data_IF_800641052667
#
_entry.id   IF_800641052667
#
_cell.length_a   1.000
_cell.length_b   1.000
_cell.length_c   1.000
_cell.angle_alpha   90.00
_cell.angle_beta   90.00
_cell.angle_gamma   90.00
#
_symmetry.space_group_name_H-M   'P 1'
#
loop_
_entity.id
_entity.type
_entity.pdbx_description
1 polymer ?
#
# COMPACT_ATOMS: atom_id res chain seq x y z
N UNK A 1 5.95 13.73 -15.34
CA UNK A 1 7.25 15.15 -14.62
C UNK A 1 7.09 15.78 -13.83
N UNK A 2 6.13 16.70 -13.92
CA UNK A 2 5.47 17.81 -12.74
C UNK A 2 5.44 16.90 -11.15
N UNK A 3 5.62 15.91 -10.45
CA UNK A 3 5.47 14.84 -9.79
C UNK A 3 6.92 16.00 -9.07
N UNK A 4 6.69 15.85 -7.57
CA UNK A 4 7.58 16.79 -6.49
C UNK A 4 8.92 15.90 -6.84
N UNK A 5 9.88 16.51 -6.94
CA UNK A 5 11.45 16.09 -6.60
C UNK A 5 11.56 15.29 -5.41
N UNK A 6 12.14 14.70 -4.81
CA UNK A 6 13.09 14.27 -3.94
C UNK A 6 13.20 15.91 -2.78
N UNK A 7 13.01 15.84 -1.31
CA UNK A 7 13.46 17.23 -0.59
C UNK A 7 14.87 16.46 -0.76
N UNK A 8 16.04 17.15 -1.07
CA UNK A 8 17.16 17.51 -1.31
C UNK A 8 17.93 18.09 -0.09
N UNK A 9 19.18 17.97 0.11
CA UNK A 9 20.20 18.83 0.65
C UNK A 9 20.21 20.07 0.02
N UNK A 10 20.83 21.56 1.38
CA UNK A 10 20.58 22.64 0.75
C UNK A 10 21.75 22.59 -0.10
N UNK A 11 23.08 22.02 -0.31
CA UNK A 11 23.80 21.55 -1.10
C UNK A 11 23.74 21.38 -2.45
N UNK A 12 22.67 20.34 -3.16
CA UNK A 12 22.14 20.00 -4.10
C UNK A 12 21.54 20.88 -5.03
N UNK A 13 22.58 20.79 -6.51
CA UNK A 13 21.74 21.87 -7.83
C UNK A 13 20.51 21.12 -7.85
N UNK A 14 19.67 22.06 -8.46
CA UNK A 14 18.48 21.66 -8.28
C UNK A 14 18.06 20.81 -9.98
N UNK A 15 19.38 20.78 -10.68
CA UNK A 15 19.23 19.64 -11.86
C UNK A 15 19.35 18.03 -11.27
N UNK A 16 20.02 18.01 -9.87
CA UNK A 16 20.69 17.06 -9.67
C UNK A 16 19.25 15.93 -8.87
N UNK A 17 18.17 16.53 -9.10
CA UNK A 17 17.02 16.21 -8.22
C UNK A 17 16.23 15.70 -9.15
N UNK A 18 16.46 15.62 -10.65
CA UNK A 18 15.56 14.81 -12.03
C UNK A 18 16.46 13.93 -12.41
N UNK A 19 15.67 12.61 -12.38
CA UNK A 19 16.46 11.33 -13.26
C UNK A 19 16.74 11.24 -14.45
N UNK A 20 16.25 12.40 -15.14
CA UNK A 20 15.63 12.73 -16.82
C UNK A 20 17.48 13.45 -16.92
N UNK A 21 18.23 13.83 -15.89
CA UNK A 21 19.40 15.13 -15.46
C UNK A 21 20.19 14.00 -15.54
N UNK A 22 20.09 12.25 -14.85
CA UNK A 22 21.40 11.44 -14.80
C UNK A 22 21.91 10.62 -15.86
N UNK A 23 23.51 10.88 -15.64
CA UNK A 23 24.04 10.15 -16.92
C UNK A 23 23.59 8.87 -17.47
N UNK A 24 22.88 7.75 -16.34
CA UNK A 24 22.01 6.53 -17.16
C UNK A 24 21.10 6.62 -17.28
N UNK A 25 20.42 7.90 -17.38
CA UNK A 25 19.17 8.27 -18.21
C UNK A 25 19.54 8.68 -19.63
N UNK A 26 20.39 9.48 -19.94
CA UNK A 26 21.13 9.90 -21.11
C UNK A 26 21.53 8.52 -21.72
N UNK A 27 22.59 7.89 -21.38
CA UNK A 27 23.07 6.85 -21.98
C UNK A 27 22.27 5.69 -22.47
N UNK A 28 20.56 5.33 -21.48
CA UNK A 28 20.14 4.44 -21.68
C UNK A 28 19.25 4.49 -22.95
N UNK A 29 19.30 5.58 -23.76
CA UNK A 29 19.09 6.12 -24.65
C UNK A 29 17.16 6.06 -25.27
N UNK A 30 16.61 5.94 -23.91
CA UNK A 30 15.20 5.77 -23.80
C UNK A 30 14.22 6.02 -24.68
N UNK A 31 13.44 5.64 -25.61
CA UNK A 31 12.13 5.37 -26.01
C UNK A 31 11.32 6.12 -25.67
N UNK A 32 10.49 7.33 -25.88
CA UNK A 32 9.39 7.85 -25.44
C UNK A 32 8.34 7.92 -25.90
N UNK A 33 7.43 7.61 -25.30
CA UNK A 33 5.61 7.48 -25.38
C UNK A 33 5.14 7.81 -24.58
N UNK A 34 4.65 9.39 -24.85
CA UNK A 34 3.78 10.27 -24.19
C UNK A 34 2.21 10.06 -24.25
N UNK A 35 1.83 9.61 -22.90
CA UNK A 35 0.21 9.51 -22.73
C UNK A 35 -0.30 10.72 -23.16
N UNK A 36 -1.21 11.41 -24.00
CA UNK A 36 -2.02 11.92 -24.00
C UNK A 36 -3.49 12.34 -23.43
N UNK A 37 -4.03 10.85 -22.99
CA UNK A 37 -5.79 10.52 -22.41
C UNK A 37 -4.98 10.61 -20.71
N UNK A 38 -6.18 11.32 -20.09
CA UNK A 38 -6.27 11.32 -18.79
C UNK A 38 -7.35 10.62 -18.47
N UNK A 39 -7.30 9.62 -17.34
CA UNK A 39 -8.06 9.33 -16.62
C UNK A 39 -8.56 8.73 -15.39
N UNK A 40 -7.66 9.79 -14.72
CA UNK A 40 -8.14 10.21 -13.10
C UNK A 40 -9.04 11.33 -12.90
N UNK A 41 -9.40 12.23 -13.82
CA UNK A 41 -9.95 13.22 -13.70
C UNK A 41 -10.96 13.22 -14.90
N UNK A 42 -12.47 13.24 -14.28
CA UNK A 42 -13.99 13.17 -15.04
C UNK A 42 -14.38 14.65 -15.24
N UNK A 43 -13.90 15.28 -14.73
CA UNK A 43 -13.90 16.71 -14.30
C UNK A 43 -13.11 17.97 -15.78
N UNK A 44 -14.41 18.59 -16.36
CA UNK A 44 -13.60 19.29 -17.59
C UNK A 44 -12.77 20.61 -16.83
N UNK A 45 -13.37 21.34 -15.45
CA UNK A 45 -13.08 21.99 -15.21
C UNK A 45 -11.22 22.39 -14.16
N UNK A 46 -11.69 20.86 -13.35
CA UNK A 46 -10.11 20.57 -13.08
C UNK A 46 -9.27 20.24 -13.73
N UNK A 47 -9.59 19.81 -14.84
CA UNK A 47 -9.00 19.51 -16.05
C UNK A 47 -7.82 20.67 -16.68
N UNK A 48 -8.99 22.15 -17.06
CA UNK A 48 -8.97 23.06 -17.08
C UNK A 48 -7.26 24.08 -16.71
N UNK A 49 -7.94 23.84 -15.01
CA UNK A 49 -6.87 24.33 -14.31
C UNK A 49 -5.68 23.63 -14.05
N UNK A 50 -5.69 22.48 -14.44
CA UNK A 50 -4.65 21.32 -14.13
C UNK A 50 -3.97 22.15 -15.52
N UNK A 51 -4.20 21.54 -16.60
CA UNK A 51 -3.33 22.08 -17.96
C UNK A 51 -2.91 23.83 -17.93
N UNK A 52 -3.95 24.25 -17.67
CA UNK A 52 -3.16 26.00 -17.49
C UNK A 52 -2.06 26.00 -16.76
N UNK A 53 -1.56 24.96 -15.34
CA UNK A 53 -0.72 25.06 -14.63
C UNK A 53 0.60 24.57 -15.31
N UNK A 54 -0.23 23.42 -15.85
CA UNK A 54 0.88 23.00 -16.77
C UNK A 54 1.90 23.49 -18.00
N UNK A 55 0.96 24.15 -18.57
CA UNK A 55 1.00 25.22 -20.35
C UNK A 55 1.88 26.44 -19.36
N UNK A 56 1.78 27.11 -18.16
CA UNK A 56 1.91 28.34 -17.46
C UNK A 56 0.66 29.33 -17.95
N UNK A 57 0.02 28.86 -18.50
CA UNK A 57 -1.45 29.66 -18.94
C UNK A 57 -2.16 30.52 -17.86
N UNK A 58 -2.00 29.96 -16.60
CA UNK A 58 -2.69 30.64 -15.46
C UNK A 58 -3.33 32.02 -15.81
N UNK A 59 -4.65 31.85 -16.06
CA UNK A 59 -5.22 33.72 -15.77
C UNK A 59 -6.35 34.20 -14.60
N UNK A 60 -6.71 34.75 -14.61
CA UNK A 60 -7.61 35.32 -13.64
C UNK A 60 -8.91 34.62 -13.63
N UNK A 61 -9.30 33.60 -14.29
CA UNK A 61 -10.73 33.09 -14.07
C UNK A 61 -10.35 31.63 -13.85
N UNK A 62 -9.16 31.11 -14.01
CA UNK A 62 -8.88 29.79 -13.06
C UNK A 62 -8.15 30.18 -11.86
N UNK A 63 -7.58 31.34 -10.90
CA UNK A 63 -7.25 32.19 -10.04
C UNK A 63 -8.94 31.98 -9.26
N UNK A 64 -9.90 32.77 -10.13
CA UNK A 64 -11.60 32.64 -9.56
C UNK A 64 -11.80 31.60 -9.00
N UNK A 65 -11.43 30.65 -9.63
CA UNK A 65 -12.50 29.07 -9.57
C UNK A 65 -12.01 28.84 -8.76
N UNK A 66 -10.45 28.41 -8.36
CA UNK A 66 -9.77 28.02 -7.61
C UNK A 66 -10.53 28.98 -5.83
N UNK A 67 -10.28 30.31 -6.00
CA UNK A 67 -10.87 31.30 -4.73
C UNK A 67 -12.16 30.61 -4.22
N UNK A 68 -12.96 30.71 -5.17
CA UNK A 68 -14.40 30.15 -5.30
C UNK A 68 -14.64 28.96 -4.21
N UNK A 69 -13.83 27.38 -4.20
CA UNK A 69 -13.93 26.76 -3.49
C UNK A 69 -13.43 26.81 -2.17
N UNK A 70 -12.61 28.09 -1.70
CA UNK A 70 -12.58 28.19 -0.15
C UNK A 70 -13.62 28.07 0.95
N UNK A 71 -14.90 27.88 0.75
CA UNK A 71 -15.92 27.74 1.36
C UNK A 71 -16.77 26.75 0.84
N UNK A 72 -16.23 25.62 -0.29
CA UNK A 72 -17.08 24.84 -0.52
C UNK A 72 -17.53 23.57 0.24
N UNK A 73 -18.61 23.13 0.17
CA UNK A 73 -18.82 21.89 1.32
C UNK A 73 -18.17 20.50 0.50
N UNK A 74 -17.34 20.06 0.98
CA UNK A 74 -17.15 19.26 0.48
C UNK A 74 -17.36 17.81 1.65
N UNK A 75 -18.16 17.35 2.49
CA UNK A 75 -18.48 16.80 3.21
C UNK A 75 -17.99 16.76 4.59
N UNK A 76 -17.97 15.75 5.19
CA UNK A 76 -17.04 15.32 6.39
C UNK A 76 -16.26 14.66 6.34
N UNK A 77 -15.90 13.59 4.77
CA UNK A 77 -15.02 12.47 5.19
C UNK A 77 -14.31 13.18 3.58
N UNK A 78 -13.12 14.08 4.78
CA UNK A 78 -12.14 14.39 3.62
C UNK A 78 -10.90 14.69 4.33
N UNK A 79 -9.59 14.49 3.85
CA UNK A 79 -8.35 14.60 4.00
C UNK A 79 -7.81 16.08 3.87
N UNK A 80 -7.18 16.35 5.08
CA UNK A 80 -5.90 17.18 4.75
C UNK A 80 -5.26 17.59 4.30
N UNK A 81 -4.60 18.38 3.54
CA UNK A 81 -3.61 18.43 2.71
C UNK A 81 -2.37 19.61 2.80
N UNK A 82 -1.04 19.60 3.74
CA UNK A 82 -0.10 20.35 3.93
C UNK A 82 0.88 20.53 3.45
N UNK A 83 1.78 21.51 3.12
CA UNK A 83 2.78 21.54 2.70
C UNK A 83 4.19 21.44 3.56
N UNK A 84 3.87 21.74 5.06
CA UNK A 84 5.28 21.14 5.70
C UNK A 84 4.58 20.09 6.82
N UNK A 85 5.61 19.09 7.60
CA UNK A 85 5.05 18.11 8.21
C UNK A 85 4.39 18.67 9.53
N UNK A 86 4.96 19.91 10.26
CA UNK A 86 5.19 19.96 11.38
C UNK A 86 3.76 20.62 11.55
N UNK A 87 3.03 21.20 10.54
CA UNK A 87 1.10 21.38 10.54
C UNK A 87 0.58 20.17 10.59
N UNK A 88 0.59 19.01 10.06
CA UNK A 88 0.43 17.57 9.56
C UNK A 88 0.59 16.52 11.35
N UNK A 89 2.13 16.76 11.80
CA UNK A 89 1.75 15.61 12.99
C UNK A 89 0.93 16.79 14.41
N UNK A 90 0.84 18.09 14.16
CA UNK A 90 0.11 19.13 15.20
C UNK A 90 -1.35 18.70 15.01
N UNK A 91 -1.73 18.74 13.85
CA UNK A 91 -3.28 18.35 13.52
C UNK A 91 -3.82 17.14 14.12
N UNK A 92 -2.94 15.48 13.64
CA UNK A 92 -2.82 14.65 13.88
C UNK A 92 -3.12 13.91 15.38
N UNK A 93 -2.18 14.95 16.23
CA UNK A 93 -1.96 14.59 17.34
C UNK A 93 -2.78 15.31 18.41
N UNK A 94 -3.44 16.74 17.94
CA UNK A 94 -4.78 17.13 18.10
C UNK A 94 -6.17 16.26 18.22
N UNK A 95 -6.21 16.37 17.13
CA UNK A 95 -7.43 15.29 16.79
C UNK A 95 -7.98 13.91 16.91
N UNK A 96 -5.95 13.43 17.61
CA UNK A 96 -6.19 12.05 18.30
C UNK A 96 -6.62 11.93 19.64
N UNK A 97 -6.13 13.23 20.34
CA UNK A 97 -6.56 13.78 22.08
C UNK A 97 -7.49 13.94 22.13
N UNK A 98 -8.29 14.53 21.20
CA UNK A 98 -9.64 14.71 20.72
C UNK A 98 -10.95 13.70 21.02
N UNK A 99 -10.31 12.54 20.90
CA UNK A 99 -10.79 11.37 20.70
C UNK A 99 -10.93 10.79 22.26
N UNK A 100 -12.26 10.40 23.17
CA UNK A 100 -12.41 9.81 24.31
C UNK A 100 -11.36 7.92 24.30
N UNK A 101 -11.11 8.25 24.99
CA UNK A 101 -10.80 6.65 25.56
C UNK A 101 -9.30 6.25 25.71
N UNK A 102 -8.76 5.01 26.21
CA UNK A 102 -7.38 5.11 26.14
C UNK A 102 -7.04 4.69 25.13
N UNK A 103 -5.29 5.30 24.64
CA UNK A 103 -4.66 4.76 23.23
C UNK A 103 -3.87 3.48 23.66
N UNK A 104 -3.63 3.03 22.41
CA UNK A 104 -2.96 1.68 22.30
C UNK A 104 -1.67 2.23 21.54
N UNK A 105 -0.13 2.02 22.22
CA UNK A 105 0.56 2.40 22.07
C UNK A 105 1.78 1.39 20.82
N UNK A 106 1.91 1.11 19.78
CA UNK A 106 2.66 0.44 19.07
C UNK A 106 4.22 1.04 18.48
N UNK A 107 5.36 0.04 19.60
CA UNK A 107 6.38 0.19 18.67
C UNK A 107 7.08 -0.65 17.55
N UNK A 108 7.78 0.42 17.07
CA UNK A 108 8.61 -0.31 15.86
C UNK A 108 10.02 -1.25 16.43
N UNK A 109 9.80 -2.44 15.68
CA UNK A 109 10.88 -3.52 16.20
C UNK A 109 11.56 -3.15 15.01
N UNK A 110 13.20 -3.47 15.44
CA UNK A 110 14.31 -3.26 14.10
C UNK A 110 15.81 -4.27 14.37
N UNK A 111 15.75 -4.48 13.57
CA UNK A 111 17.31 -5.71 13.90
C UNK A 111 18.10 -5.17 12.51
N UNK A 112 19.40 -5.78 13.01
CA UNK A 112 20.71 -5.23 11.73
C UNK A 112 21.33 -4.31 11.97
N UNK A 113 22.06 -3.67 11.38
CA UNK A 113 23.25 -2.42 11.13
C UNK A 113 22.61 -1.43 10.88
N UNK A 114 23.17 -0.57 12.23
CA UNK A 114 22.27 0.45 12.49
C UNK A 114 22.36 1.57 11.72
N UNK A 115 23.17 1.94 10.73
CA UNK A 115 23.25 3.01 9.52
C UNK A 115 22.29 2.51 8.68
N UNK A 116 21.92 0.96 8.31
CA UNK A 116 20.81 0.56 7.35
C UNK A 116 19.53 0.82 8.70
N UNK A 117 18.88 0.84 9.50
CA UNK A 117 18.08 1.43 10.04
C UNK A 117 18.03 2.59 10.04
N UNK A 118 19.12 3.32 10.61
CA UNK A 118 18.44 4.59 10.33
C UNK A 118 18.35 5.14 8.22
N UNK A 119 18.71 4.38 7.89
CA UNK A 119 18.17 4.87 6.18
C UNK A 119 16.68 3.80 6.12
N UNK A 120 16.17 3.29 6.43
CA UNK A 120 15.36 2.39 7.05
C UNK A 120 14.07 3.46 7.41
N UNK A 121 14.48 3.78 8.25
CA UNK A 121 13.74 4.57 9.39
C UNK A 121 13.18 6.06 8.30
N UNK A 122 14.46 6.54 7.26
CA UNK A 122 13.73 7.79 6.65
C UNK A 122 13.26 7.60 5.17
N UNK A 123 13.44 6.16 4.66
CA UNK A 123 12.68 5.80 4.10
C UNK A 123 10.93 5.17 4.07
N UNK A 124 11.10 4.41 5.49
CA UNK A 124 9.81 3.93 6.12
C UNK A 124 9.16 4.86 6.24
N UNK A 125 7.47 5.03 5.64
CA UNK A 125 6.69 6.22 6.27
C UNK A 125 5.88 5.84 7.39
N UNK A 126 6.03 4.31 7.86
CA UNK A 126 5.15 4.41 8.90
C UNK A 126 6.14 4.63 10.17
N UNK A 127 5.28 5.45 11.19
CA UNK A 127 5.59 6.07 12.37
C UNK A 127 6.99 5.16 13.27
N UNK A 128 7.97 5.50 13.97
CA UNK A 128 8.59 4.58 14.54
C UNK A 128 7.67 4.10 16.02
N UNK A 129 7.25 5.07 16.73
CA UNK A 129 5.72 4.70 17.44
C UNK A 129 4.43 5.51 17.03
N UNK A 130 3.54 4.48 17.10
CA UNK A 130 2.31 4.99 16.81
C UNK A 130 1.25 4.83 17.98
N UNK A 131 0.88 6.02 18.09
CA UNK A 131 -0.58 5.77 19.28
C UNK A 131 -2.01 5.38 18.23
N UNK A 132 -2.67 4.83 18.39
CA UNK A 132 -4.01 5.12 17.92
C UNK A 132 -5.05 4.60 19.12
N UNK A 133 -6.29 5.15 18.91
CA UNK A 133 -7.37 4.87 19.78
C UNK A 133 -8.41 4.56 18.90
N UNK A 134 -9.54 4.28 18.94
CA UNK A 134 -11.03 3.40 18.40
C UNK A 134 -11.13 5.04 17.91
N UNK A 135 -11.60 4.94 16.78
CA UNK A 135 -12.24 6.17 15.75
C UNK A 135 -10.97 6.99 14.77
N UNK A 136 -9.90 6.58 15.51
CA UNK A 136 -8.52 7.38 14.75
C UNK A 136 -9.10 7.46 13.10
N UNK A 137 -8.71 8.66 12.67
CA UNK A 137 -8.88 8.21 11.11
C UNK A 137 -6.79 7.87 10.57
N UNK A 138 -6.98 6.70 9.65
CA UNK A 138 -5.49 6.38 9.43
C UNK A 138 -5.55 6.03 8.27
N UNK A 139 -4.35 5.64 7.81
CA UNK A 139 -4.13 5.46 6.41
C UNK A 139 -2.46 4.53 6.53
N UNK A 140 -2.73 3.57 5.30
CA UNK A 140 -1.78 2.34 5.24
C UNK A 140 -0.46 3.25 4.58
N UNK A 141 0.60 2.82 4.51
CA UNK A 141 2.17 3.40 4.24
C UNK A 141 2.48 2.20 3.62
N UNK A 142 2.11 1.03 3.09
CA UNK A 142 2.56 -0.06 2.55
C UNK A 142 1.50 -0.68 1.66
N UNK A 143 1.86 -1.62 0.30
CA UNK A 143 0.97 -2.36 -0.13
C UNK A 143 0.82 -3.65 -0.11
N UNK A 144 -0.14 -4.19 0.49
CA UNK A 144 -0.69 -5.56 0.51
C UNK A 144 -2.12 -5.92 -0.06
N UNK A 145 -1.59 -6.64 -1.07
CA UNK A 145 -2.82 -6.75 -1.97
C UNK A 145 -3.27 -7.96 -1.57
N UNK A 146 -2.71 -8.89 -0.82
CA UNK A 146 -3.44 -10.05 -0.21
C UNK A 146 -4.36 -10.15 0.87
N UNK A 147 -4.18 -9.05 1.68
CA UNK A 147 -5.32 -8.27 2.88
C UNK A 147 -6.18 -6.87 2.04
N UNK A 148 -5.83 -6.77 0.65
CA UNK A 148 -7.09 -6.26 0.16
C UNK A 148 -6.32 -4.18 0.06
N UNK A 149 -5.68 -4.04 0.74
CA UNK A 149 -5.13 -2.37 1.02
C UNK A 149 -3.84 -2.00 0.05
N UNK A 150 -3.83 -1.04 -0.09
CA UNK A 150 -2.78 -0.42 -1.08
C UNK A 150 -2.07 0.72 -0.15
N UNK A 151 -1.07 1.61 -0.80
CA UNK A 151 -0.72 2.65 0.10
C UNK A 151 -1.48 3.96 -0.01
N UNK A 152 -1.74 4.42 0.81
CA UNK A 152 -2.59 5.77 0.71
C UNK A 152 -4.03 4.97 0.78
N UNK A 153 -4.39 3.70 1.30
CA UNK A 153 -5.86 3.10 1.48
C UNK A 153 -6.23 3.92 2.78
N UNK A 154 -7.25 4.56 3.17
CA UNK A 154 -7.99 5.42 3.75
C UNK A 154 -8.78 4.46 4.93
N UNK A 155 -8.44 4.65 6.09
CA UNK A 155 -9.84 3.55 6.87
C UNK A 155 -9.99 4.45 8.26
N UNK A 156 -10.92 4.26 9.66
CA UNK A 156 -11.44 4.35 10.17
C UNK A 156 -10.39 3.44 11.45
N UNK A 157 -10.09 3.73 12.77
CA UNK A 157 -9.67 2.29 13.68
C UNK A 157 -11.18 2.01 14.14
N UNK A 158 -11.75 1.10 14.16
CA UNK A 158 -13.18 0.38 14.84
C UNK A 158 -12.86 -0.29 16.24
N UNK A 159 -12.14 -0.13 16.48
CA UNK A 159 -11.49 -1.38 17.95
C UNK A 159 -10.01 -2.26 17.57
N UNK A 160 -10.11 -2.52 18.57
CA UNK A 160 -8.43 -3.49 18.98
C UNK A 160 -8.97 -4.97 19.12
N UNK A 161 -8.13 -5.86 18.72
CA UNK A 161 -8.31 -7.23 19.00
C UNK A 161 -6.92 -7.55 19.85
N UNK A 162 -6.80 -8.74 20.85
CA UNK A 162 -5.72 -9.02 21.26
C UNK A 162 -5.69 -10.89 20.29
N UNK A 163 -4.62 -10.83 19.83
CA UNK A 163 -4.22 -11.92 19.42
C UNK A 163 -3.17 -12.78 19.95
N UNK A 164 -2.93 -13.85 20.04
CA UNK A 164 -1.71 -14.55 20.91
C UNK A 164 -0.57 -14.81 20.68
N UNK A 165 -0.02 -14.23 19.23
CA UNK A 165 0.92 -14.15 18.35
C UNK A 165 1.48 -12.67 18.27
N UNK A 166 0.43 -11.88 18.23
CA UNK A 166 1.23 -10.31 17.70
C UNK A 166 0.62 -9.04 19.02
N UNK A 167 -0.34 -10.20 20.16
CA UNK A 167 -0.63 -8.91 21.36
C UNK A 167 -1.79 -8.00 20.70
N UNK A 168 -1.68 -6.81 20.90
CA UNK A 168 -2.76 -6.35 20.55
C UNK A 168 -3.00 -5.48 19.06
N UNK A 169 -3.65 -5.96 18.47
CA UNK A 169 -4.04 -5.13 17.05
C UNK A 169 -5.62 -4.46 16.88
N UNK A 170 -5.00 -3.51 16.10
CA UNK A 170 -6.20 -2.36 15.33
C UNK A 170 -6.90 -2.57 14.49
N UNK A 171 -8.62 -3.12 14.55
CA UNK A 171 -9.27 -3.38 13.72
C UNK A 171 -9.89 -1.76 12.79
N UNK A 172 -9.20 -2.34 11.40
CA UNK A 172 -9.45 -1.14 10.61
C UNK A 172 -10.79 -1.33 9.82
N UNK A 173 -11.41 -0.16 9.73
CA UNK A 173 -12.22 -0.11 8.37
C UNK A 173 -12.51 0.46 7.37
N UNK A 174 -11.77 0.21 6.26
CA UNK A 174 -11.92 1.04 4.72
C UNK A 174 -13.20 1.84 4.53
N UNK A 175 -12.52 2.97 3.28
CA UNK A 175 -13.56 3.75 2.88
C UNK A 175 -14.36 2.94 1.92
N UNK A 176 -14.33 1.60 1.29
CA UNK A 176 -15.20 1.05 1.00
C UNK A 176 -15.79 -0.16 1.79
N UNK A 177 -16.04 0.01 3.09
CA UNK A 177 -16.51 -0.70 4.14
C UNK A 177 -15.88 -2.23 4.77
N UNK A 178 -14.68 -2.45 4.10
CA UNK A 178 -14.04 -3.79 4.52
C UNK A 178 -13.26 -3.23 5.71
N UNK A 179 -13.11 -4.33 6.50
CA UNK A 179 -12.75 -4.81 7.86
C UNK A 179 -11.57 -5.64 8.00
N UNK A 180 -10.29 -4.87 7.84
CA UNK A 180 -9.39 -5.30 8.30
C UNK A 180 -8.64 -5.42 9.82
N UNK A 181 -7.96 -6.55 10.44
CA UNK A 181 -7.31 -6.77 11.10
C UNK A 181 -5.72 -6.52 10.56
N UNK A 182 -5.37 -5.80 11.12
CA UNK A 182 -3.78 -5.28 11.07
C UNK A 182 -2.64 -5.54 11.60
N UNK A 183 -1.98 -6.25 10.69
CA UNK A 183 -0.65 -7.18 11.17
C UNK A 183 0.56 -6.02 10.98
N UNK A 184 1.08 -6.63 11.81
CA UNK A 184 2.66 -5.18 11.65
C UNK A 184 3.18 -5.75 10.64
N UNK A 185 3.85 -5.44 9.71
CA UNK A 185 4.40 -5.25 8.27
C UNK A 185 6.01 -5.51 8.28
N UNK A 186 6.62 -5.88 7.61
CA UNK A 186 8.38 -5.37 7.57
C UNK A 186 8.99 -4.92 6.75
N UNK A 187 9.98 -4.30 6.33
CA UNK A 187 10.63 -3.26 5.24
C UNK A 187 11.97 -4.03 5.68
N UNK A 188 12.44 -4.44 4.69
CA UNK A 188 14.12 -4.98 4.79
C UNK A 188 14.99 -4.63 3.71
N UNK A 189 16.12 -4.70 4.34
CA UNK A 189 17.44 -4.19 3.70
C UNK A 189 17.93 -5.70 3.32
N UNK A 190 18.48 -6.49 1.91
CA UNK A 190 18.76 -7.44 1.46
C UNK A 190 20.37 -6.95 0.95
N UNK A 191 21.10 -8.12 1.28
CA UNK A 191 22.58 -8.52 0.84
C UNK A 191 22.34 -9.10 -0.87
N UNK A 192 23.42 -8.93 -1.44
CA UNK A 192 23.72 -9.51 -2.73
C UNK A 192 22.63 -11.09 -3.46
N UNK A 193 23.35 -11.62 -1.84
CA UNK A 193 23.00 -13.40 -1.52
C UNK A 193 21.45 -13.21 -1.22
N UNK A 194 20.67 -12.30 -1.17
CA UNK A 194 18.94 -12.33 -0.79
C UNK A 194 19.43 -12.64 0.93
N UNK A 195 20.32 -12.17 1.95
CA UNK A 195 19.81 -12.37 3.21
C UNK A 195 19.91 -10.91 3.99
N UNK A 196 18.95 -11.24 4.64
CA UNK A 196 18.08 -9.98 5.07
C UNK A 196 19.26 -8.95 6.34
N UNK A 197 19.84 -7.66 6.01
CA UNK A 197 20.61 -7.15 6.84
C UNK A 197 20.84 -6.21 8.11
N UNK A 198 19.12 -5.71 7.79
CA UNK A 198 18.62 -4.72 8.49
C UNK A 198 17.22 -5.02 8.13
N UNK A 199 16.28 -4.73 9.31
CA UNK A 199 14.95 -4.60 9.09
C UNK A 199 14.18 -3.83 10.19
N UNK A 200 12.89 -3.24 9.69
CA UNK A 200 12.40 -2.56 10.93
C UNK A 200 10.68 -3.00 10.14
N UNK A 201 10.07 -3.34 11.62
CA UNK A 201 8.33 -3.75 11.29
C UNK A 201 7.82 -3.57 12.49
N UNK A 202 6.22 -3.08 12.07
CA UNK A 202 5.64 -1.83 11.91
C UNK A 202 3.96 -2.24 11.82
N UNK A 203 3.05 -1.55 12.38
CA UNK A 203 1.75 -1.82 11.80
C UNK A 203 2.05 -0.68 10.88
N UNK A 204 1.43 -1.06 9.30
CA UNK A 204 1.41 -0.38 8.56
C UNK A 204 0.56 1.02 8.78
N UNK A 205 0.25 1.51 9.53
CA UNK A 205 -0.66 2.92 9.48
C UNK A 205 -0.16 4.04 9.96
N UNK A 206 -0.42 5.16 9.71
CA UNK A 206 0.09 6.56 10.08
C UNK A 206 -1.39 7.40 10.05
N UNK A 207 -1.63 7.93 11.14
CA UNK A 207 -2.61 8.88 11.96
C UNK A 207 -3.22 9.72 10.33
N UNK A 208 -4.35 9.78 9.78
CA UNK A 208 -4.55 10.69 8.46
C UNK A 208 -5.65 11.68 8.29
N UNK A 209 -5.95 12.39 9.82
CA UNK A 209 -6.75 13.76 9.59
C UNK A 209 -6.05 14.30 8.52
N UNK A 210 -4.66 14.50 8.91
CA UNK A 210 -3.99 15.60 7.77
C UNK A 210 -2.74 15.23 7.24
N UNK A 211 -2.29 14.77 6.26
CA UNK A 211 -1.16 14.75 5.28
C UNK A 211 -0.19 15.74 4.62
N UNK A 212 1.06 15.79 4.37
CA UNK A 212 1.33 16.25 3.84
C UNK A 212 1.86 16.13 2.17
N UNK A 213 1.52 17.01 1.24
CA UNK A 213 1.24 16.95 -0.37
C UNK A 213 2.52 16.19 -0.60
N UNK A 214 3.81 15.85 -0.14
CA UNK A 214 4.50 14.99 -0.77
C UNK A 214 4.32 13.47 -0.19
N UNK A 215 3.44 13.56 0.57
CA UNK A 215 2.93 11.99 1.11
C UNK A 215 1.51 11.60 0.50
N UNK A 216 0.73 12.48 -0.16
CA UNK A 216 -0.32 12.64 -0.90
C UNK A 216 0.05 11.61 -2.07
N UNK A 217 1.79 12.28 -3.15
CA UNK A 217 1.47 11.92 -4.00
C UNK A 217 1.55 10.15 -4.49
N UNK A 218 1.24 9.51 -5.56
CA UNK A 218 0.25 8.88 -6.28
C UNK A 218 -0.80 8.16 -5.68
N UNK A 219 -1.25 8.99 -4.51
CA UNK A 219 -2.79 8.87 -4.26
C UNK A 219 -3.97 9.33 -5.10
N UNK A 220 -5.16 8.69 -5.36
CA UNK A 220 -6.38 9.59 -5.55
C UNK A 220 -7.57 9.93 -4.38
N UNK A 221 -7.97 10.94 -4.43
CA UNK A 221 -8.86 11.76 -3.22
C UNK A 221 -9.42 11.69 -4.04
N UNK A 222 -11.08 11.68 -3.14
CA UNK A 222 -12.40 11.96 -3.24
C UNK A 222 -12.71 13.36 -3.02
N UNK A 223 -12.06 13.89 -1.92
CA UNK A 223 -12.25 15.43 -0.91
C UNK A 223 -10.97 15.69 -0.32
N UNK A 224 -10.41 16.61 -0.47
CA UNK A 224 -9.40 17.57 0.24
C UNK A 224 -9.63 18.49 0.27
N UNK A 225 -9.21 18.96 1.97
CA UNK A 225 -8.80 20.31 2.07
C UNK A 225 -7.51 21.14 2.27
N UNK A 226 -7.25 21.98 1.55
CA UNK A 226 -5.81 22.16 0.97
C UNK A 226 -5.60 23.02 0.96
N UNK A 227 -4.26 23.55 1.89
CA UNK A 227 -3.58 24.67 2.05
C UNK A 227 -2.24 24.73 1.07
N UNK A 228 -1.92 25.75 0.96
CA UNK A 228 -0.89 26.08 -0.52
C UNK A 228 -0.13 27.27 0.05
N UNK A 229 -1.02 27.75 1.26
CA UNK A 229 -0.20 29.55 1.48
C UNK A 229 1.23 29.56 2.04
N UNK A 230 2.08 28.17 2.37
CA UNK A 230 2.91 28.51 2.70
C UNK A 230 3.84 27.15 1.75
N UNK A 231 3.65 27.53 0.17
CA UNK A 231 4.20 26.91 -0.65
C UNK A 231 5.89 27.09 -0.79
N UNK A 232 6.40 25.84 -0.70
CA UNK A 232 7.71 26.66 -0.51
C UNK A 232 8.49 25.92 -1.68
N UNK A 233 8.12 24.85 -2.78
CA UNK A 233 8.45 24.01 -3.53
C UNK A 233 8.01 24.04 -4.75
N UNK A 234 8.16 24.51 -5.79
CA UNK A 234 7.44 24.62 -7.58
C UNK A 234 6.79 22.84 -7.98
N UNK A 235 5.63 23.01 -8.16
CA UNK A 235 4.82 21.97 -8.01
C UNK A 235 3.85 21.51 -7.44
N UNK A 236 4.07 21.80 -5.94
CA UNK A 236 3.54 21.32 -4.69
C UNK A 236 1.65 21.71 -5.12
N UNK A 237 1.61 22.75 -5.64
CA UNK A 237 0.01 22.89 -6.00
C UNK A 237 -0.64 22.09 -6.96
N UNK A 238 0.37 22.17 -7.95
CA UNK A 238 0.00 21.13 -9.16
C UNK A 238 -0.18 19.43 -8.56
N UNK A 239 0.74 19.03 -7.65
CA UNK A 239 0.92 17.93 -7.17
C UNK A 239 -0.68 17.64 -6.02
N UNK A 240 -1.05 18.62 -5.19
CA UNK A 240 -1.79 18.75 -4.53
C UNK A 240 -3.51 18.65 -4.94
N UNK A 241 -3.47 19.61 -5.95
CA UNK A 241 -4.60 19.46 -6.85
C UNK A 241 -5.23 18.13 -7.71
N UNK A 242 -4.06 17.86 -8.21
CA UNK A 242 -3.74 16.91 -8.72
C UNK A 242 -4.42 15.56 -8.29
N UNK A 243 -4.43 15.19 -7.29
CA UNK A 243 -4.95 14.42 -6.19
C UNK A 243 -6.18 14.07 -6.54
N UNK A 244 -7.01 14.97 -6.93
CA UNK A 244 -8.77 15.38 -6.94
C UNK A 244 -9.44 14.13 -8.51
N UNK A 245 -10.68 14.12 -7.90
CA UNK A 245 -11.10 13.33 -9.04
C UNK A 245 -12.20 14.36 -9.55
N UNK A 246 -12.81 16.09 -8.97
CA UNK A 246 -13.26 17.01 -9.46
C UNK A 246 -12.96 18.10 -8.68
N UNK A 247 -13.12 19.12 -8.79
CA UNK A 247 -13.01 20.52 -8.72
C UNK A 247 -14.10 20.72 -7.56
N UNK A 248 -15.25 19.82 -7.41
CA UNK A 248 -16.43 19.60 -6.30
C UNK A 248 -15.61 19.39 -5.04
N UNK A 249 -14.81 18.07 -5.18
CA UNK A 249 -13.86 17.67 -3.93
C UNK A 249 -13.21 18.74 -3.36
N UNK A 250 -12.30 19.75 -4.05
CA UNK A 250 -11.66 20.83 -3.64
C UNK A 250 -12.13 21.88 -2.44
N UNK A 251 -11.83 21.80 -1.63
CA UNK A 251 -11.87 23.16 -0.50
C UNK A 251 -10.15 23.61 -0.28
N UNK A 252 -9.85 24.77 -1.05
CA UNK A 252 -8.55 25.27 -1.12
C UNK A 252 -8.68 26.76 -0.60
N UNK A 253 -8.14 26.16 1.47
CA UNK A 253 -7.77 27.31 2.10
C UNK A 253 -7.06 28.80 1.87
N UNK A 254 -6.09 28.78 0.92
CA UNK A 254 -5.17 29.45 0.19
C UNK A 254 -3.86 29.03 -0.41
N UNK A 255 -3.70 30.23 -1.21
CA UNK A 255 -2.40 29.63 -1.76
C UNK A 255 -1.54 30.98 -1.88
N UNK A 256 -0.43 30.33 -2.38
CA UNK A 256 1.04 31.53 -2.71
C UNK A 256 1.30 31.38 -4.24
N UNK A 257 1.81 32.70 -4.90
CA UNK A 257 2.17 32.86 -6.11
C UNK A 257 2.87 31.30 -6.57
N UNK A 258 3.78 30.74 -6.08
CA UNK A 258 4.65 29.47 -5.77
C UNK A 258 4.12 28.12 -6.25
N UNK A 259 2.83 28.15 -5.40
CA UNK A 259 1.99 27.31 -5.65
C UNK A 259 1.39 27.21 -7.20
N UNK A 260 1.47 27.63 -8.12
CA UNK A 260 0.77 27.73 -8.93
C UNK A 260 1.99 27.39 -10.60
N UNK A 261 2.99 27.19 -9.80
CA UNK A 261 4.42 27.74 -10.32
C UNK A 261 5.10 26.26 -10.74
N UNK A 262 5.57 26.09 -11.78
CA UNK A 262 6.19 24.54 -11.67
C UNK A 262 7.89 24.68 -12.10
N UNK A 263 8.45 23.32 -11.74
CA UNK A 263 10.23 23.66 -12.07
C UNK A 263 10.44 24.15 -13.52
N UNK A 264 10.82 24.92 -14.36
CA UNK A 264 11.64 25.70 -15.36
C UNK A 264 12.37 24.13 -16.48
N UNK A 265 12.98 22.90 -15.33
CA UNK A 265 13.70 22.45 -16.40
C UNK A 265 12.59 20.68 -16.27
N UNK A 266 11.51 20.89 -15.22
CA UNK A 266 10.80 19.90 -15.84
C UNK A 266 10.08 20.21 -17.09
N UNK A 267 9.30 21.81 -17.10
CA UNK A 267 8.66 21.92 -18.15
C UNK A 267 9.27 21.84 -19.34
N UNK A 268 10.64 22.14 -19.88
CA UNK A 268 11.54 21.97 -21.10
C UNK A 268 11.52 20.45 -20.97
N UNK A 269 11.40 19.28 -20.14
CA UNK A 269 11.64 18.29 -20.20
C UNK A 269 10.72 17.61 -20.78
N UNK A 270 9.63 18.06 -20.22
CA UNK A 270 7.92 17.54 -20.41
C UNK A 270 7.63 18.16 -22.26
N UNK A 271 8.38 18.92 -22.76
CA UNK A 271 7.83 19.86 -23.99
C UNK A 271 9.31 18.66 -24.83
N UNK A 272 10.31 18.75 -24.60
CA UNK A 272 11.37 17.47 -25.35
C UNK A 272 10.76 16.28 -25.22
N UNK A 273 10.47 15.72 -24.16
CA UNK A 273 9.32 14.88 -24.40
C UNK A 273 7.95 14.21 -25.49
N UNK A 274 7.60 15.05 -24.95
CA UNK A 274 6.18 14.96 -26.50
C UNK A 274 6.92 15.26 -27.84
N UNK A 275 7.63 16.39 -28.27
CA UNK A 275 8.38 16.15 -29.79
C UNK A 275 9.14 14.69 -29.54
N UNK A 276 10.24 13.90 -28.67
CA UNK A 276 10.45 12.83 -28.69
C UNK A 276 9.50 11.86 -29.09
N UNK A 277 7.95 11.80 -28.45
CA UNK A 277 7.14 11.25 -29.03
C UNK A 277 6.69 11.40 -30.32
N UNK A 278 6.31 12.27 -30.46
CA UNK A 278 6.15 12.79 -31.63
C UNK A 278 7.44 12.08 -32.86
N UNK A 279 8.45 12.39 -32.78
CA UNK A 279 9.25 11.58 -33.47
C UNK A 279 9.18 10.32 -33.63
N UNK A 280 9.17 9.78 -32.31
CA UNK A 280 8.94 8.59 -32.46
C UNK A 280 7.85 7.78 -32.90
N UNK A 281 6.88 8.49 -33.32
CA UNK A 281 5.53 8.15 -33.88
C UNK A 281 5.88 8.25 -35.39
N UNK A 282 5.90 9.05 -35.49
CA UNK A 282 6.76 9.36 -37.00
C UNK A 282 7.71 7.80 -37.90
N UNK A 283 8.25 7.87 -36.93
CA UNK A 283 9.49 7.15 -37.34
C UNK A 283 9.00 5.51 -37.30
N UNK A 284 8.37 5.38 -36.56
CA UNK A 284 7.54 3.84 -36.47
C UNK A 284 6.17 4.00 -37.55
N UNK A 285 5.58 5.08 -37.96
CA UNK A 285 4.67 4.93 -38.73
C UNK A 285 4.21 4.12 -39.79
N UNK A 286 5.27 3.91 -40.93
CA UNK A 286 5.54 3.31 -41.79
C UNK A 286 6.65 2.07 -41.33
N UNK A 287 6.91 1.32 -40.47
CA UNK A 287 7.52 0.13 -40.20
C UNK A 287 6.76 -1.04 -39.64
N UNK A 288 6.42 -2.10 -40.05
CA UNK A 288 5.61 -3.13 -39.85
C UNK A 288 5.88 -4.15 -38.88
N UNK A 289 5.90 -3.47 -37.74
CA UNK A 289 6.30 -4.03 -35.91
C UNK A 289 5.59 -5.45 -35.65
N UNK A 290 4.59 -6.05 -36.67
CA UNK A 290 4.02 -7.20 -35.93
C UNK A 290 4.88 -8.36 -36.05
N UNK A 291 6.42 -8.62 -36.77
CA UNK A 291 7.10 -9.76 -36.23
C UNK A 291 7.70 -9.95 -34.65
N UNK A 292 8.43 -8.29 -34.71
CA UNK A 292 8.94 -7.76 -33.47
C UNK A 292 7.65 -7.87 -32.27
N UNK A 293 6.55 -7.63 -32.54
CA UNK A 293 5.25 -7.75 -31.22
C UNK A 293 4.95 -9.13 -31.17
N UNK A 294 4.90 -10.37 -32.21
CA UNK A 294 4.29 -11.55 -31.80
C UNK A 294 5.97 -12.50 -31.16
N UNK A 295 7.11 -11.86 -31.62
CA UNK A 295 8.27 -12.27 -31.01
C UNK A 295 8.54 -11.96 -29.77
N UNK A 296 7.92 -10.62 -29.08
CA UNK A 296 8.12 -10.11 -27.76
C UNK A 296 7.11 -10.95 -27.12
N UNK A 297 5.85 -10.70 -27.77
CA UNK A 297 4.30 -11.88 -26.60
C UNK A 297 4.97 -13.05 -26.09
N UNK A 298 5.55 -14.07 -27.09
CA UNK A 298 6.16 -15.68 -27.40
C UNK A 298 7.29 -15.24 -25.96
N UNK A 299 8.19 -14.32 -26.02
CA UNK A 299 9.07 -14.05 -24.99
C UNK A 299 8.84 -13.49 -23.79
N UNK A 300 8.04 -13.05 -23.39
CA UNK A 300 7.04 -12.46 -22.14
C UNK A 300 6.32 -13.94 -21.74
N UNK A 301 5.94 -15.21 -22.48
CA UNK A 301 5.30 -16.05 -22.53
C UNK A 301 3.85 -16.03 -22.45
N UNK A 302 3.68 -14.97 -23.55
CA UNK A 302 2.18 -14.62 -23.89
C UNK A 302 1.98 -15.85 -25.19
N UNK A 303 0.63 -15.84 -25.32
CA UNK A 303 -0.35 -16.24 -26.58
C UNK A 303 -0.75 -15.48 -27.65
N UNK A 304 -0.49 -16.53 -28.82
CA UNK A 304 -1.49 -15.69 -29.86
C UNK A 304 -1.95 -16.39 -30.59
N UNK A 305 -2.41 -17.00 -29.50
CA UNK A 305 -3.76 -18.15 -30.09
C UNK A 305 -5.00 -17.51 -29.74
N UNK A 306 -5.88 -16.66 -30.95
CA UNK A 306 -6.84 -16.25 -30.46
C UNK A 306 -8.09 -17.00 -29.52
N UNK A 307 -8.41 -18.75 -29.97
CA UNK A 307 -8.98 -19.30 -28.99
C UNK A 307 -9.13 -19.09 -27.12
N UNK A 308 -7.45 -19.33 -26.79
CA UNK A 308 -6.82 -19.07 -25.24
C UNK A 308 -6.76 -17.54 -25.24
N UNK A 309 -6.34 -16.41 -26.30
CA UNK A 309 -7.22 -15.20 -26.02
C UNK A 309 -8.16 -14.61 -25.15
N UNK A 310 -9.52 -15.05 -25.86
CA UNK A 310 -10.54 -15.22 -25.66
C UNK A 310 -11.52 -16.36 -24.23
N UNK A 311 -10.02 -17.13 -24.20
CA UNK A 311 -10.91 -17.76 -22.60
C UNK A 311 -10.34 -16.91 -21.69
N UNK A 312 -9.12 -16.51 -21.86
CA UNK A 312 -8.28 -15.76 -20.72
C UNK A 312 -9.11 -14.51 -20.64
N UNK A 313 -9.49 -13.78 -21.60
CA UNK A 313 -10.57 -12.54 -21.61
C UNK A 313 -11.93 -12.82 -20.70
N UNK A 314 -12.19 -13.88 -21.34
CA UNK A 314 -13.82 -14.38 -20.64
C UNK A 314 -13.46 -14.49 -19.16
N UNK A 315 -11.80 -15.56 -18.85
CA UNK A 315 -12.02 -15.43 -17.10
C UNK A 315 -11.28 -14.09 -16.30
N UNK A 316 -10.64 -13.20 -17.61
CA UNK A 316 -10.24 -11.93 -16.79
C UNK A 316 -11.66 -11.22 -16.40
N UNK A 317 -12.66 -11.28 -17.13
CA UNK A 317 -14.03 -10.19 -17.16
C UNK A 317 -14.76 -11.03 -16.14
N UNK A 318 -14.44 -12.58 -16.00
CA UNK A 318 -15.55 -12.85 -15.00
C UNK A 318 -14.88 -13.12 -13.39
N UNK A 319 -13.44 -12.81 -13.51
CA UNK A 319 -12.70 -12.26 -12.29
C UNK A 319 -12.80 -10.27 -11.73
N UNK A 320 -12.91 -9.84 -12.81
CA UNK A 320 -12.71 -7.93 -12.66
C UNK A 320 -14.55 -7.96 -11.77
N UNK A 321 -15.43 -8.99 -12.06
CA UNK A 321 -16.67 -8.96 -11.47
C UNK A 321 -17.05 -9.34 -9.92
N UNK A 322 -15.40 -10.14 -9.47
CA UNK A 322 -15.26 -10.79 -8.42
C UNK A 322 -13.83 -10.30 -8.39
N UNK A 323 -13.20 -9.29 -8.06
CA UNK A 323 -11.95 -8.92 -7.50
C UNK A 323 -11.85 -9.19 -5.91
N UNK A 324 -12.20 -10.77 -5.40
CA UNK A 324 -11.53 -10.81 -4.02
C UNK A 324 -10.36 -11.24 -4.31
N UNK A 325 -9.41 -10.52 -4.05
CA UNK A 325 -7.94 -10.62 -3.66
C UNK A 325 -7.48 -11.67 -3.45
N UNK A 326 -8.36 -12.21 -1.93
CA UNK A 326 -8.42 -13.48 -1.26
C UNK A 326 -7.85 -14.39 -2.05
N UNK A 327 -8.98 -14.73 -3.11
CA UNK A 327 -8.88 -16.07 -3.86
C UNK A 327 -7.65 -16.10 -5.10
N UNK A 328 -7.06 -15.27 -4.99
CA UNK A 328 -5.44 -15.35 -6.20
C UNK A 328 -4.72 -15.57 -4.73
N UNK A 329 -4.87 -15.14 -3.55
CA UNK A 329 -3.57 -15.54 -2.96
C UNK A 329 -3.65 -16.83 -2.29
N UNK A 330 -5.12 -17.41 -2.30
CA UNK A 330 -5.17 -19.20 -1.70
C UNK A 330 -4.67 -19.58 -3.11
N UNK A 331 -4.75 -19.34 -4.41
CA UNK A 331 -4.40 -20.35 -5.64
C UNK A 331 -2.66 -20.53 -5.56
N UNK A 332 -2.49 -19.52 -5.47
CA UNK A 332 -0.94 -19.23 -5.57
C UNK A 332 -0.34 -20.16 -4.13
N UNK A 333 -0.66 -19.54 -2.77
CA UNK A 333 -0.11 -20.93 -2.17
C UNK A 333 -0.74 -22.61 -2.19
N UNK A 334 -1.72 -22.53 -2.88
CA UNK A 334 -2.41 -23.90 -3.19
C UNK A 334 -1.14 -24.83 -4.16
N UNK A 335 -0.79 -24.08 -5.28
CA UNK A 335 -0.37 -24.46 -6.14
C UNK A 335 1.16 -24.69 -5.97
N UNK A 336 2.39 -23.50 -5.07
CA UNK A 336 3.50 -24.21 -4.90
C UNK A 336 2.96 -25.03 -3.64
N UNK A 337 2.70 -25.37 -2.55
CA UNK A 337 1.85 -26.71 -1.99
C UNK A 337 1.55 -27.56 -2.42
N UNK A 338 0.65 -27.42 -3.28
CA UNK A 338 1.00 -29.02 -4.70
C UNK A 338 2.14 -28.87 -5.28
N UNK A 339 2.65 -27.86 -5.19
CA UNK A 339 4.25 -28.35 -6.20
C UNK A 339 5.17 -28.87 -5.14
N UNK A 340 4.87 -29.25 -4.13
CA UNK A 340 5.66 -29.78 -3.55
C UNK A 340 7.13 -28.70 -2.19
N UNK A 341 6.67 -27.59 -2.14
CA UNK A 341 7.19 -26.57 -1.28
C UNK A 341 6.45 -26.46 0.17
N UNK A 342 7.60 -26.43 1.17
CA UNK A 342 7.53 -26.28 2.34
C UNK A 342 6.65 -25.27 2.82
N UNK A 343 5.76 -25.21 4.03
CA UNK A 343 5.35 -24.01 4.32
C UNK A 343 6.00 -22.59 4.42
N UNK A 344 7.39 -23.33 5.07
CA UNK A 344 8.32 -22.15 5.66
C UNK A 344 9.23 -21.29 4.11
N UNK A 345 9.02 -22.42 2.97
CA UNK A 345 9.87 -21.99 1.63
C UNK A 345 8.59 -20.98 0.66
N UNK A 346 6.62 -21.36 0.86
CA UNK A 346 6.06 -20.85 0.59
C UNK A 346 6.14 -19.12 1.04
N UNK A 347 6.07 -19.25 2.20
CA UNK A 347 6.06 -18.05 3.17
C UNK A 347 7.07 -17.29 2.82
N UNK A 348 8.38 -17.77 2.75
CA UNK A 348 9.60 -17.03 1.88
C UNK A 348 9.18 -16.27 0.60
N UNK A 349 8.60 -16.82 -0.26
CA UNK A 349 8.57 -16.72 -2.15
C UNK A 349 7.57 -16.10 -1.86
N UNK A 350 6.90 -16.18 -1.02
CA UNK A 350 4.87 -15.39 -1.25
C UNK A 350 5.43 -13.92 0.25
N UNK A 351 6.75 -13.49 0.26
CA UNK A 351 6.82 -12.89 1.92
C UNK A 351 6.02 -12.34 2.26
N UNK A 352 5.47 -13.75 2.96
CA UNK A 352 4.43 -13.67 3.96
C UNK A 352 4.60 -14.62 5.22
N UNK A 353 3.71 -14.75 6.17
CA UNK A 353 4.53 -15.76 7.63
C UNK A 353 4.15 -16.89 7.33
N UNK A 354 4.95 -17.83 7.88
CA UNK A 354 4.31 -19.36 7.97
C UNK A 354 3.07 -19.80 8.49
N UNK A 355 2.87 -18.47 9.67
CA UNK A 355 0.95 -18.18 10.25
C UNK A 355 0.42 -18.14 9.17
N UNK A 356 0.42 -17.10 8.07
CA UNK A 356 -0.32 -16.41 6.94
C UNK A 356 -0.33 -17.64 6.26
N UNK A 357 0.34 -18.51 6.05
CA UNK A 357 0.35 -19.40 5.09
C UNK A 357 -0.22 -20.88 5.94
N UNK A 358 -0.23 -21.13 6.78
CA UNK A 358 -0.96 -22.04 7.61
C UNK A 358 -2.42 -21.90 7.30
N UNK A 359 -2.99 -20.79 7.66
CA UNK A 359 -3.91 -20.08 7.53
C UNK A 359 -4.54 -20.65 6.20
N UNK A 360 -3.90 -20.11 5.33
CA UNK A 360 -4.65 -20.37 3.82
C UNK A 360 -4.55 -22.00 3.63
N UNK A 361 -3.86 -23.25 4.28
CA UNK A 361 -4.03 -23.96 4.31
C UNK A 361 -5.01 -24.15 4.50
N UNK A 362 -5.86 -23.93 5.67
CA UNK A 362 -6.65 -24.39 6.98
C UNK A 362 -7.84 -24.22 6.23
N UNK A 363 -7.93 -22.81 5.10
CA UNK A 363 -8.99 -22.31 4.27
C UNK A 363 -9.46 -23.36 3.40
N UNK A 364 -8.75 -23.46 2.37
CA UNK A 364 -8.29 -24.38 1.18
C UNK A 364 -8.48 -26.07 1.85
N UNK A 365 -8.02 -26.40 2.78
CA UNK A 365 -8.65 -27.62 3.45
C UNK A 365 -10.02 -27.66 3.49
N UNK A 366 -10.79 -27.01 4.12
CA UNK A 366 -11.90 -26.74 4.58
C UNK A 366 -12.78 -26.37 3.22
N UNK A 367 -12.64 -25.38 2.72
CA UNK A 367 -13.55 -24.67 1.33
C UNK A 367 -13.77 -25.40 0.02
N UNK A 368 -11.61 -26.31 0.14
CA UNK A 368 -11.19 -26.69 -0.93
C UNK A 368 -11.91 -28.09 -1.23
N UNK A 369 -11.30 -28.99 -0.03
CA UNK A 369 -11.12 -29.87 0.19
C UNK A 369 -9.43 -30.31 -0.44
N UNK A 370 -8.56 -29.25 -0.12
CA UNK A 370 -7.17 -29.75 -0.57
C UNK A 370 -6.70 -30.38 0.50
N UNK A 371 -5.92 -31.99 0.41
CA UNK A 371 -5.09 -32.59 1.25
C UNK A 371 -4.14 -32.27 1.64
N UNK A 372 -4.03 -31.61 2.98
CA UNK A 372 -2.74 -31.53 3.72
C UNK A 372 -1.49 -32.37 4.16
N UNK A 373 -2.04 -33.44 4.09
CA UNK A 373 -1.08 -34.42 4.75
C UNK A 373 -0.19 -34.41 5.24
N UNK A 374 0.69 -33.78 3.79
CA UNK A 374 1.95 -33.42 3.77
C UNK A 374 2.47 -32.16 4.43
N UNK A 375 1.74 -31.60 5.30
CA UNK A 375 1.99 -30.59 6.17
C UNK A 375 1.76 -31.11 7.54
N UNK A 376 1.82 -32.63 7.84
CA UNK A 376 1.04 -33.20 8.92
C UNK A 376 2.52 -33.58 9.87
N UNK A 377 2.49 -32.33 11.18
CA UNK A 377 3.70 -32.06 12.06
C UNK A 377 3.79 -33.26 13.07
N UNK A 378 3.73 -34.59 12.69
CA UNK A 378 3.80 -35.49 13.17
C UNK A 378 3.06 -35.83 13.89
N UNK A 379 2.71 -37.37 14.83
CA UNK A 379 1.58 -37.76 15.57
C UNK A 379 1.77 -37.45 17.08
N UNK A 380 3.30 -37.21 17.25
CA UNK A 380 3.34 -37.26 18.80
C UNK A 380 3.05 -35.58 19.26
N UNK A 381 3.24 -34.46 18.29
CA UNK A 381 3.08 -32.90 17.92
C UNK A 381 1.37 -32.97 18.18
N UNK A 382 0.69 -33.52 17.25
CA UNK A 382 -0.82 -33.67 16.77
C UNK A 382 -1.16 -34.47 18.06
N UNK A 383 -1.10 -35.16 18.75
CA UNK A 383 -1.36 -36.07 20.12
C UNK A 383 -1.19 -35.05 21.32
N UNK A 384 -0.15 -34.70 21.79
CA UNK A 384 0.32 -33.57 22.58
C UNK A 384 -0.70 -32.40 22.75
N UNK A 385 -1.43 -31.98 21.45
CA UNK A 385 -1.83 -30.93 21.34
C UNK A 385 -3.35 -30.94 21.26
N UNK A 386 -3.60 -32.33 20.81
CA UNK A 386 -5.01 -32.94 20.91
C UNK A 386 -5.68 -33.31 22.56
N UNK A 387 -5.22 -33.72 23.11
CA UNK A 387 -5.20 -33.43 24.93
C UNK A 387 -4.96 -32.60 25.78
N UNK A 388 -4.11 -31.80 25.10
CA UNK A 388 -4.31 -30.27 26.09
C UNK A 388 -5.49 -29.60 25.06
N UNK A 389 -6.26 -29.36 23.47
CA UNK A 389 -7.36 -28.53 23.22
C UNK A 389 -8.56 -29.43 24.16
N UNK A 390 -8.77 -30.82 24.59
CA UNK A 390 -9.72 -31.33 25.27
C UNK A 390 -10.32 -31.00 26.74
N UNK A 391 -8.59 -31.05 26.83
CA UNK A 391 -8.90 -30.83 28.65
C UNK A 391 -9.36 -29.25 29.01
N UNK A 392 -8.77 -28.05 27.75
CA UNK A 392 -8.85 -26.89 27.63
C UNK A 392 -10.70 -26.54 27.26
N UNK A 393 -11.20 -27.32 26.75
CA UNK A 393 -12.57 -27.12 26.36
C UNK A 393 -13.93 -27.75 26.98
N UNK A 394 -13.12 -29.02 28.02
CA UNK A 394 -13.91 -29.38 29.08
C UNK A 394 -14.21 -28.10 30.03
N UNK A 395 -13.08 -27.43 30.34
CA UNK A 395 -12.89 -26.51 31.57
C UNK A 395 -13.48 -25.40 30.76
N UNK A 396 -14.16 -24.63 29.60
CA UNK A 396 -14.68 -24.09 29.05
C UNK A 396 -14.62 -22.35 30.17
N UNK A 397 -13.46 -22.65 30.35
CA UNK A 397 -13.01 -20.63 30.89
C UNK A 397 -12.62 -19.69 30.13
N UNK A 398 -13.22 -18.92 30.54
CA UNK A 398 -13.56 -17.31 29.35
C UNK A 398 -12.58 -17.03 29.52
N UNK A 399 -11.24 -17.23 29.94
CA UNK A 399 -10.07 -16.54 29.66
C UNK A 399 -9.37 -17.66 28.60
N UNK A 400 -9.74 -18.71 27.97
CA UNK A 400 -9.28 -19.33 27.45
C UNK A 400 -9.27 -19.60 25.75
N UNK A 401 -10.76 -19.31 26.14
CA UNK A 401 -12.01 -19.03 24.72
C UNK A 401 -11.69 -17.82 23.88
N UNK A 402 -12.17 -17.93 22.65
CA UNK A 402 -11.84 -16.63 21.70
C UNK A 402 -13.51 -16.25 21.59
N UNK A 403 -14.01 -14.90 21.32
CA UNK A 403 -15.58 -14.70 21.06
C UNK A 403 -16.70 -15.60 20.56
N UNK A 404 -15.55 -16.41 19.24
CA UNK A 404 -16.05 -17.49 18.16
C UNK A 404 -16.37 -19.13 19.20
N UNK A 405 -16.21 -18.67 20.32
CA UNK A 405 -16.06 -20.31 21.33
C UNK A 405 -14.82 -21.34 21.36
N UNK A 406 -13.95 -20.69 20.22
CA UNK A 406 -12.82 -21.41 19.88
C UNK A 406 -11.60 -21.32 20.78
N UNK A 407 -10.20 -22.36 21.41
CA UNK A 407 -9.59 -22.09 22.46
C UNK A 407 -8.44 -21.32 21.48
N UNK A 408 -7.86 -20.50 22.74
CA UNK A 408 -6.72 -19.14 22.34
C UNK A 408 -5.27 -20.30 21.97
N UNK A 409 -4.88 -19.78 21.26
CA UNK A 409 -3.40 -20.73 21.29
C UNK A 409 -2.10 -20.70 22.20
N UNK A 410 -2.25 -19.41 23.10
CA UNK A 410 -1.53 -19.10 24.25
C UNK A 410 -1.81 -19.94 25.32
N UNK A 411 -2.52 -20.84 25.82
CA UNK A 411 -3.08 -21.87 26.75
C UNK A 411 -2.20 -23.24 26.31
N UNK A 412 -2.45 -23.47 24.97
CA UNK A 412 -2.10 -24.71 24.28
C UNK A 412 -0.70 -24.90 24.45
N UNK A 413 0.04 -23.42 23.89
CA UNK A 413 1.51 -23.41 23.68
C UNK A 413 1.95 -23.68 25.44
N UNK A 414 1.49 -22.53 26.18
CA UNK A 414 2.25 -22.82 27.33
C UNK A 414 2.16 -24.10 28.16
N UNK A 415 1.21 -24.91 27.84
CA UNK A 415 1.01 -26.46 28.35
C UNK A 415 1.66 -27.41 27.43
N UNK A 416 2.55 -26.81 26.27
CA UNK A 416 3.22 -28.16 26.14
C UNK A 416 4.22 -27.96 26.87
N UNK A 417 4.93 -29.71 26.79
CA UNK A 417 6.00 -29.77 27.18
C UNK A 417 6.98 -31.19 26.46
N UNK A 418 8.10 -30.47 25.39
CA UNK A 418 8.89 -29.03 25.57
C UNK A 418 7.79 -27.89 25.02
N UNK A 419 7.98 -27.04 25.58
CA UNK A 419 7.39 -25.76 24.58
C UNK A 419 7.18 -26.05 22.79
N UNK A 420 6.39 -25.79 22.40
CA UNK A 420 6.13 -25.88 21.35
C UNK A 420 6.08 -24.18 20.86
N UNK A 421 6.19 -23.93 19.51
CA UNK A 421 6.46 -22.39 18.95
C UNK A 421 4.89 -22.19 18.21
N UNK A 422 4.20 -21.30 18.28
CA UNK A 422 2.82 -21.15 17.85
C UNK A 422 2.75 -21.62 16.41
N UNK A 423 3.29 -21.48 15.87
CA UNK A 423 2.64 -22.40 14.47
C UNK A 423 2.83 -23.30 14.15
N UNK A 424 4.07 -24.75 14.74
CA UNK A 424 3.80 -25.74 15.60
C UNK A 424 2.33 -26.24 16.02
N UNK A 425 1.86 -25.29 17.17
CA UNK A 425 0.54 -25.58 17.36
C UNK A 425 -0.58 -25.37 16.66
N UNK A 426 -0.29 -24.21 16.01
CA UNK A 426 -1.38 -23.82 14.66
C UNK A 426 -1.58 -24.93 14.06
N UNK A 427 -0.48 -25.33 13.16
CA UNK A 427 -0.29 -26.63 12.15
C UNK A 427 -1.15 -27.56 12.74
N UNK A 428 -0.64 -28.41 14.15
CA UNK A 428 -1.17 -28.90 14.55
C UNK A 428 -2.84 -29.36 14.89
N UNK A 429 -3.37 -27.73 15.13
CA UNK A 429 -4.51 -28.22 15.37
C UNK A 429 -5.51 -28.10 14.15
N UNK A 430 -5.23 -28.19 12.86
CA UNK A 430 -5.79 -28.54 11.63
C UNK A 430 -5.63 -30.07 11.56
N UNK A 431 -5.38 -30.84 12.48
CA UNK A 431 -5.27 -32.87 12.80
C UNK A 431 -5.83 -33.43 13.91
N UNK A 432 -6.31 -31.93 14.12
CA UNK A 432 -6.99 -32.07 15.60
C UNK A 432 -8.24 -32.74 15.97
N UNK A 433 -9.32 -32.58 15.02
CA UNK A 433 -10.71 -32.31 15.07
C UNK A 433 -10.75 -33.79 13.86
#
# INVERSE_FOLDING_TARGET
FFQLPPVGRNDEKNRDKFCFMSQAWVEAKFRVCYLTEQHRQDDSALNDILNAIRSQSINQQHIQALEQTRQQDIGDTFTRLYTHNMDVDSINYRHLNEIDGDGHQFCAQMDGNDKLIETLKSSVRAPEELTLKKHAKVMFVKNNFDMGYINGSLGEVIGFEEVDDHGILPKVKLTDGTVLLVEPETWSVDNDSGKTIASFSQIPLRLAWAITIHKSQGMTLAAAEINLSNTFEKGQGYVAISRLKSIDGLRLLGFNEQALELDSLAIKADRRFQELSEEAETHYADVNLEPQHKAFIRHCGGTLNETEITRNEKKIAKNAGKQNYATATLDETKELFIGGYEIQDIAVERGLTPATIINHLAKLHREQGLDISVAHPGDEVVEQVRKIYKKLMKRQSPEHLNEDGSIKLRPIVEATAPRMCYDQVRLALLFVE
#
